data_IF_027356863912
#
_entry.id   IF_027356863912
#
_cell.length_a   1.000
_cell.length_b   1.000
_cell.length_c   1.000
_cell.angle_alpha   90.00
_cell.angle_beta   90.00
_cell.angle_gamma   90.00
#
_symmetry.space_group_name_H-M   'P 1'
#
loop_
_entity.id
_entity.type
_entity.pdbx_description
1 polymer ?
#
# COMPACT_ATOMS: atom_id res chain seq x y z
N UNK A 1 4.77 -6.48 -18.88
CA UNK A 1 5.52 -6.64 -17.55
C UNK A 1 5.09 -4.93 -16.86
N UNK A 2 4.73 -5.48 -15.84
CA UNK A 2 3.70 -4.76 -14.49
C UNK A 2 5.73 -3.98 -13.52
N UNK A 3 6.02 -2.81 -13.04
CA UNK A 3 6.44 -2.50 -12.67
C UNK A 3 5.65 -1.54 -11.41
N UNK A 4 5.46 -2.60 -9.91
CA UNK A 4 5.53 -1.81 -8.77
C UNK A 4 6.70 -1.29 -7.74
N UNK A 5 6.07 0.13 -7.97
CA UNK A 5 6.97 0.87 -6.93
C UNK A 5 6.87 1.32 -5.07
N UNK A 6 6.85 0.97 -4.42
CA UNK A 6 6.28 0.77 -3.10
C UNK A 6 7.48 1.60 -2.29
N UNK A 7 6.54 2.97 -1.89
CA UNK A 7 7.68 3.60 -1.02
C UNK A 7 7.83 3.35 -0.03
N UNK A 8 9.29 3.42 0.57
CA UNK A 8 9.66 3.32 1.82
C UNK A 8 9.45 4.58 2.86
N UNK A 9 9.69 4.46 4.15
CA UNK A 9 10.68 6.08 4.63
C UNK A 9 10.28 5.59 6.35
N UNK A 10 11.38 6.58 6.85
CA UNK A 10 11.31 6.02 8.29
C UNK A 10 10.04 6.19 8.95
N UNK A 11 9.67 4.73 9.86
CA UNK A 11 8.76 5.09 10.17
C UNK A 11 7.41 4.21 9.76
N UNK A 12 7.37 4.02 8.76
CA UNK A 12 6.59 3.25 7.36
C UNK A 12 6.05 1.88 8.53
N UNK A 13 4.58 1.78 8.57
CA UNK A 13 4.60 0.51 8.49
C UNK A 13 4.36 -0.44 8.17
N UNK A 14 5.28 -1.84 8.25
CA UNK A 14 6.10 -2.27 8.01
C UNK A 14 5.35 -3.64 6.79
N UNK A 15 4.19 -4.40 7.75
CA UNK A 15 3.23 -5.02 6.78
C UNK A 15 2.48 -4.27 6.05
N UNK A 16 2.32 -3.15 5.96
CA UNK A 16 1.66 -2.26 4.98
C UNK A 16 2.35 -1.84 3.30
N UNK A 17 3.73 -2.37 3.58
CA UNK A 17 4.27 -2.62 2.17
C UNK A 17 4.64 -4.21 2.00
N UNK A 18 5.21 -4.87 2.71
CA UNK A 18 6.19 -6.06 2.55
C UNK A 18 4.35 -6.91 2.36
N UNK A 19 3.43 -7.13 2.79
CA UNK A 19 2.37 -7.97 2.46
C UNK A 19 1.93 -8.09 1.08
N UNK A 20 1.51 -6.40 0.38
CA UNK A 20 1.38 -6.18 -0.84
C UNK A 20 2.67 -6.79 -1.97
N UNK A 21 3.74 -6.52 -1.41
CA UNK A 21 5.45 -7.02 -1.51
C UNK A 21 5.41 -8.60 -2.17
N UNK A 22 4.93 -9.02 -0.96
CA UNK A 22 4.70 -10.74 -0.66
C UNK A 22 3.80 -10.93 -2.24
N UNK A 23 2.41 -10.15 -2.43
CA UNK A 23 1.46 -10.71 -2.97
C UNK A 23 1.71 -10.38 -4.98
N UNK A 24 2.62 -9.28 -4.73
CA UNK A 24 3.00 -8.43 -6.26
C UNK A 24 4.44 -10.09 -6.96
N UNK A 25 5.22 -9.65 -6.09
CA UNK A 25 6.51 -11.00 -6.02
C UNK A 25 5.98 -12.08 -6.39
N UNK A 26 5.45 -12.97 -5.50
CA UNK A 26 4.60 -14.48 -6.00
C UNK A 26 3.64 -14.15 -7.31
N UNK A 27 2.92 -13.13 -7.64
CA UNK A 27 2.49 -13.19 -8.80
C UNK A 27 3.68 -12.93 -10.27
N UNK A 28 4.65 -12.53 -10.17
CA UNK A 28 5.63 -12.39 -11.00
C UNK A 28 6.06 -13.50 -10.98
N UNK A 29 6.42 -14.33 -9.58
CA UNK A 29 7.67 -15.45 -10.11
C UNK A 29 6.37 -16.58 -10.78
N UNK A 30 5.29 -16.63 -10.73
CA UNK A 30 4.07 -17.41 -11.00
C UNK A 30 3.77 -17.13 -12.88
N UNK A 31 4.29 -16.14 -13.36
CA UNK A 31 4.11 -15.66 -14.61
C UNK A 31 5.61 -15.54 -15.03
N UNK A 32 6.73 -16.45 -14.22
CA UNK A 32 7.68 -16.61 -15.00
C UNK A 32 8.87 -15.43 -15.07
N UNK A 33 8.15 -14.67 -13.98
CA UNK A 33 9.49 -13.24 -13.71
C UNK A 33 8.66 -12.06 -14.68
N UNK A 34 7.86 -12.15 -15.06
CA UNK A 34 7.26 -11.19 -16.27
C UNK A 34 7.05 -9.91 -15.36
N UNK A 35 6.86 -9.40 -14.25
CA UNK A 35 6.60 -8.48 -13.59
C UNK A 35 8.18 -8.07 -12.49
N UNK A 36 8.09 -6.55 -11.90
CA UNK A 36 8.90 -6.30 -10.86
C UNK A 36 8.42 -5.72 -9.73
N UNK A 37 8.57 -5.78 -8.72
CA UNK A 37 8.46 -4.80 -7.67
C UNK A 37 9.92 -4.37 -6.77
N UNK A 38 9.61 -2.86 -6.78
CA UNK A 38 11.04 -1.90 -6.24
C UNK A 38 10.40 -1.13 -5.20
N UNK A 39 11.45 -1.22 -3.87
CA UNK A 39 11.28 -0.42 -3.33
C UNK A 39 12.04 1.21 -3.06
N UNK A 40 11.30 2.04 -3.11
CA UNK A 40 11.88 3.69 -3.27
C UNK A 40 11.98 4.17 -1.93
N UNK A 41 12.98 5.09 -1.75
CA UNK A 41 13.02 6.01 -0.44
C UNK A 41 13.87 7.54 -1.43
N UNK A 42 13.55 7.93 -0.54
CA UNK A 42 14.47 9.49 -0.12
C UNK A 42 15.66 9.52 -0.46
N UNK A 43 16.52 8.51 0.53
CA UNK A 43 18.13 7.99 0.40
C UNK A 43 17.85 6.94 -0.13
N UNK A 44 19.44 5.96 -0.03
CA UNK A 44 19.80 4.60 -0.16
C UNK A 44 20.06 4.36 1.05
N UNK A 45 19.85 5.02 1.93
CA UNK A 45 20.50 4.22 3.45
C UNK A 45 19.61 3.45 4.19
N UNK A 46 19.72 2.84 5.02
CA UNK A 46 18.56 1.85 5.54
C UNK A 46 17.66 2.63 6.02
N UNK A 47 15.94 1.99 5.60
CA UNK A 47 14.85 2.55 6.42
C UNK A 47 14.62 1.74 8.19
N UNK A 48 14.56 2.73 8.40
CA UNK A 48 14.10 1.94 9.83
C UNK A 48 12.45 2.22 9.81
N UNK A 49 11.65 0.85 9.57
CA UNK A 49 10.14 0.81 9.80
C UNK A 49 9.69 1.18 11.39
N UNK A 50 8.50 1.18 11.74
CA UNK A 50 7.47 1.70 12.71
C UNK A 50 7.60 0.74 13.80
N UNK A 51 8.29 -0.85 13.67
CA UNK A 51 8.20 -1.32 14.63
C UNK A 51 9.54 -1.68 14.74
N UNK A 52 10.56 -1.04 14.32
CA UNK A 52 12.31 -1.65 14.27
C UNK A 52 13.01 -2.28 12.86
N UNK A 53 12.03 -2.88 12.00
CA UNK A 53 12.83 -3.57 10.90
C UNK A 53 13.24 -2.95 9.84
N UNK A 54 14.45 -2.93 9.85
CA UNK A 54 15.50 -2.46 8.16
C UNK A 54 15.52 -2.56 7.40
N UNK A 55 15.20 -2.26 6.13
CA UNK A 55 15.19 -2.36 4.99
C UNK A 55 15.98 -1.25 4.25
N UNK A 56 16.07 -2.15 2.98
CA UNK A 56 17.33 -1.03 2.07
C UNK A 56 16.18 -0.70 0.99
N UNK A 57 16.27 0.42 0.34
CA UNK A 57 15.56 0.86 -0.34
C UNK A 57 16.58 0.17 -2.35
N UNK A 58 15.72 -0.13 -2.87
CA UNK A 58 16.39 -0.51 -4.41
C UNK A 58 16.58 0.67 -4.87
N UNK A 59 16.00 2.14 -4.82
CA UNK A 59 15.72 2.96 -5.60
C UNK A 59 15.64 4.67 -4.63
N UNK A 60 16.19 5.69 -5.48
CA UNK A 60 15.44 6.76 -4.82
C UNK A 60 14.73 7.13 -5.44
N UNK A 61 13.81 8.39 -5.02
CA UNK A 61 12.73 9.18 -5.68
C UNK A 61 12.92 9.86 -6.96
N UNK A 62 14.19 10.52 -6.98
CA UNK A 62 14.66 10.57 -7.99
C UNK A 62 15.20 9.87 -9.31
N UNK A 63 15.33 8.77 -8.84
CA UNK A 63 16.22 7.59 -9.97
C UNK A 63 15.42 6.35 -9.47
N UNK A 64 14.21 6.26 -10.08
CA UNK A 64 13.66 4.75 -10.76
C UNK A 64 12.91 4.85 -11.73
N UNK A 65 12.66 3.71 -12.37
CA UNK A 65 11.78 3.43 -13.10
C UNK A 65 10.42 3.66 -13.67
N UNK A 66 9.89 4.21 -14.48
CA UNK A 66 8.16 4.70 -14.77
C UNK A 66 7.70 3.50 -13.78
N UNK A 67 6.62 3.84 -12.88
CA UNK A 67 5.67 3.23 -12.19
C UNK A 67 4.64 2.38 -12.97
N UNK A 68 4.27 1.63 -13.19
CA UNK A 68 2.48 1.35 -13.45
C UNK A 68 1.75 1.23 -12.07
N UNK A 69 2.24 0.74 -10.98
CA UNK A 69 1.75 1.02 -9.73
C UNK A 69 2.64 1.68 -8.99
N UNK A 70 1.95 2.66 -8.31
CA UNK A 70 2.37 2.91 -6.94
C UNK A 70 1.85 2.67 -5.44
N UNK A 71 2.26 2.72 -4.47
CA UNK A 71 1.85 2.04 -3.34
C UNK A 71 2.97 3.22 -2.07
N UNK A 72 1.62 3.57 -1.55
CA UNK A 72 1.75 4.12 -0.10
C UNK A 72 1.77 3.69 1.11
N UNK A 73 2.81 3.47 1.98
CA UNK A 73 2.14 2.88 3.19
C UNK A 73 1.70 3.87 4.05
N UNK A 74 1.32 3.44 5.59
CA UNK A 74 0.96 4.17 6.41
C UNK A 74 2.60 4.00 7.41
N UNK A 75 1.77 3.75 8.70
CA UNK A 75 2.51 4.18 9.89
C UNK A 75 2.71 5.64 10.05
N UNK A 76 3.63 5.71 11.53
CA UNK A 76 3.52 6.99 12.49
C UNK A 76 4.90 7.60 11.58
N UNK A 77 5.52 7.64 10.61
CA UNK A 77 6.09 8.04 9.80
C UNK A 77 5.27 9.34 8.29
N UNK A 78 3.98 8.42 8.22
CA UNK A 78 2.79 9.28 6.98
C UNK A 78 2.16 9.96 7.91
N UNK A 79 2.18 9.77 9.30
CA UNK A 79 0.76 10.52 10.38
C UNK A 79 1.60 11.67 10.76
N UNK A 80 3.01 11.95 10.88
CA UNK A 80 3.27 12.68 11.66
C UNK A 80 4.87 13.68 10.58
N UNK A 81 5.04 13.02 10.25
CA UNK A 81 6.26 13.55 8.86
C UNK A 81 5.80 13.69 7.74
N UNK A 82 5.67 12.85 6.96
CA UNK A 82 5.93 13.04 5.32
C UNK A 82 4.82 13.29 4.94
N UNK A 83 3.47 13.72 5.79
CA UNK A 83 2.32 14.51 5.30
C UNK A 83 2.34 15.87 4.89
N UNK A 84 3.93 16.63 5.96
CA UNK A 84 3.98 17.77 6.43
C UNK A 84 5.43 17.85 4.68
N UNK A 85 5.87 17.10 4.43
CA UNK A 85 7.42 16.97 3.58
C UNK A 85 6.92 17.10 2.32
N UNK A 86 6.96 17.99 1.76
CA UNK A 86 6.65 18.84 -0.30
C UNK A 86 7.35 17.54 -0.47
N UNK A 87 8.72 16.85 -0.42
CA UNK A 87 9.41 16.30 -1.71
C UNK A 87 8.86 15.19 -1.72
N UNK A 88 8.40 14.54 -0.55
CA UNK A 88 7.56 13.14 -0.85
C UNK A 88 6.30 13.18 -1.50
N UNK A 89 5.51 14.54 -1.05
CA UNK A 89 4.33 14.75 -1.52
C UNK A 89 4.11 15.20 -3.44
N UNK A 90 5.10 15.82 -3.55
CA UNK A 90 4.78 16.32 -4.74
C UNK A 90 5.90 15.31 -5.84
N UNK A 91 6.57 14.21 -5.20
CA UNK A 91 6.88 13.13 -6.24
C UNK A 91 5.50 11.82 -5.66
N UNK A 92 5.11 11.90 -4.97
CA UNK A 92 3.47 11.02 -5.29
C UNK A 92 2.57 11.66 -6.36
N UNK A 93 2.14 12.94 -6.16
CA UNK A 93 1.45 13.21 -7.11
C UNK A 93 1.92 12.93 -8.43
N UNK A 94 3.74 13.37 -8.76
CA UNK A 94 3.99 13.12 -10.23
C UNK A 94 3.58 11.94 -10.66
N UNK A 95 4.72 10.67 -9.75
CA UNK A 95 3.90 9.42 -10.09
C UNK A 95 2.75 8.73 -10.49
N UNK A 96 1.94 9.58 -9.18
CA UNK A 96 0.58 8.94 -9.73
C UNK A 96 -0.37 9.18 -10.97
N UNK A 97 0.22 10.53 -11.30
CA UNK A 97 -0.80 10.73 -12.62
C UNK A 97 -0.13 10.26 -13.86
N UNK A 98 1.06 9.54 -13.94
CA UNK A 98 1.59 8.68 -14.83
C UNK A 98 0.92 7.27 -14.39
N UNK A 99 1.15 6.87 -13.32
CA UNK A 99 0.92 5.52 -13.08
C UNK A 99 -0.51 4.48 -13.03
N UNK A 100 -0.78 3.88 -14.00
CA UNK A 100 -1.93 2.96 -14.08
C UNK A 100 -2.87 2.98 -12.35
N UNK A 101 -1.94 3.01 -11.50
CA UNK A 101 -2.65 2.64 -10.30
C UNK A 101 -1.95 3.37 -9.21
N UNK A 102 -2.85 4.16 -8.36
CA UNK A 102 -2.32 4.80 -6.96
C UNK A 102 -3.05 3.65 -6.15
N UNK A 103 -2.07 3.41 -5.20
CA UNK A 103 -2.84 2.69 -3.70
C UNK A 103 -2.28 3.22 -3.06
N UNK A 104 -3.07 3.07 -1.43
CA UNK A 104 -2.17 2.83 -0.40
C UNK A 104 -2.92 1.51 0.81
N UNK A 105 -2.25 1.97 1.80
CA UNK A 105 -2.28 0.66 2.94
C UNK A 105 -2.11 1.94 3.67
N UNK A 106 -3.48 1.11 5.15
CA UNK A 106 -3.70 2.12 6.61
C UNK A 106 -3.84 3.36 6.53
N UNK A 107 -2.59 4.07 7.02
CA UNK A 107 -2.67 5.46 7.11
C UNK A 107 -1.73 5.78 6.01
N UNK A 108 -1.76 5.71 4.69
CA UNK A 108 -0.90 6.25 3.63
C UNK A 108 -1.88 6.88 2.53
N UNK A 109 -3.25 6.84 3.25
CA UNK A 109 -4.24 7.47 2.43
C UNK A 109 -4.32 8.92 2.81
N UNK A 110 -3.49 8.88 3.80
CA UNK A 110 -3.35 10.81 4.48
C UNK A 110 -2.39 11.40 3.32
N UNK A 111 -1.17 10.18 3.21
CA UNK A 111 -0.35 10.96 2.29
C UNK A 111 -1.06 11.04 0.73
N UNK A 112 -1.76 9.99 0.28
CA UNK A 112 -2.23 10.58 -1.20
C UNK A 112 -3.15 11.41 -1.08
N UNK A 113 -4.19 11.81 0.16
CA UNK A 113 -4.75 13.00 0.35
C UNK A 113 -3.72 14.20 0.25
N UNK A 114 -2.95 14.46 1.16
CA UNK A 114 -1.56 15.83 1.14
C UNK A 114 -1.27 15.80 0.29
N UNK A 115 -0.74 14.80 -0.72
CA UNK A 115 -0.13 15.08 -2.02
C UNK A 115 -1.67 15.19 -3.80
N UNK A 116 -2.75 15.32 -3.03
CA UNK A 116 -3.56 15.78 -4.04
C UNK A 116 -4.48 14.43 -4.66
N UNK A 117 -3.33 13.37 -4.71
CA UNK A 117 -4.15 12.27 -5.42
C UNK A 117 -5.90 11.67 -5.33
N UNK A 118 -5.88 11.77 -4.14
CA UNK A 118 -7.25 11.50 -2.85
C UNK A 118 -8.19 12.29 -2.64
N UNK A 119 -7.94 14.04 -3.42
CA UNK A 119 -9.02 14.80 -2.94
C UNK A 119 -9.68 14.74 -3.98
N UNK A 120 -11.00 14.65 -3.46
CA UNK A 120 -12.43 14.40 -4.04
C UNK A 120 -12.91 12.82 -3.49
N UNK A 121 -11.97 11.59 -3.67
CA UNK A 121 -12.16 10.87 -3.93
C UNK A 121 -13.12 9.84 -2.65
N UNK A 122 -13.27 8.48 -2.63
CA UNK A 122 -13.77 7.91 -1.92
C UNK A 122 -12.10 6.92 -1.35
N UNK A 123 -11.92 7.11 -0.02
CA UNK A 123 -10.95 5.80 0.35
C UNK A 123 -11.34 5.27 1.79
N UNK A 124 -10.52 4.48 2.31
CA UNK A 124 -10.44 3.37 3.37
C UNK A 124 -9.05 4.00 4.05
N UNK A 125 -8.87 3.77 5.36
CA UNK A 125 -7.66 4.10 5.81
C UNK A 125 -7.55 3.31 7.36
N UNK A 126 -6.71 3.11 7.78
CA UNK A 126 -6.56 2.72 9.72
C UNK A 126 -7.96 3.02 10.21
N UNK A 127 -8.85 2.10 11.01
CA UNK A 127 -9.77 2.41 11.31
C UNK A 127 -9.25 4.06 12.53
N UNK A 128 -8.95 3.40 13.25
CA UNK A 128 -8.18 4.82 14.32
C UNK A 128 -7.90 6.43 13.95
N UNK A 129 -8.17 6.37 12.29
CA UNK A 129 -7.43 7.42 11.48
C UNK A 129 -8.44 8.00 11.14
N UNK A 130 -9.89 7.15 10.61
CA UNK A 130 -10.95 7.51 9.88
C UNK A 130 -11.57 8.71 10.38
N UNK A 131 -11.90 9.35 11.40
CA UNK A 131 -12.38 10.53 11.97
C UNK A 131 -11.33 11.74 11.50
N UNK A 132 -10.31 11.67 11.42
CA UNK A 132 -8.81 12.18 11.22
C UNK A 132 -8.91 12.93 9.67
N UNK A 133 -8.67 11.97 8.79
CA UNK A 133 -8.75 11.62 7.84
C UNK A 133 -10.15 12.40 7.58
N UNK A 134 -11.19 12.23 7.32
CA UNK A 134 -12.53 12.52 7.28
C UNK A 134 -12.57 14.38 7.44
N UNK A 135 -12.41 14.20 8.63
CA UNK A 135 -12.07 15.92 9.20
C UNK A 135 -10.99 17.12 8.84
N UNK A 136 -9.98 16.16 7.76
CA UNK A 136 -9.44 16.91 6.60
C UNK A 136 -9.75 17.61 5.24
N UNK A 137 -11.09 17.11 5.30
CA UNK A 137 -12.02 17.40 3.89
C UNK A 137 -11.45 17.37 2.34
N UNK A 138 -12.48 17.40 1.95
CA UNK A 138 -12.15 16.95 0.29
C UNK A 138 -11.44 15.54 0.26
N UNK A 139 -12.59 14.78 0.77
CA UNK A 139 -12.30 13.37 0.85
C UNK A 139 -13.36 12.76 1.11
N UNK A 140 -14.28 11.63 1.15
CA UNK A 140 -15.07 10.52 1.79
C UNK A 140 -14.27 9.30 2.20
N UNK A 141 -14.28 9.06 3.18
CA UNK A 141 -13.97 8.01 3.95
C UNK A 141 -15.18 6.72 4.17
N UNK A 142 -15.03 5.79 3.49
CA UNK A 142 -15.35 4.79 3.48
C UNK A 142 -14.94 3.69 4.56
N UNK A 143 -16.19 3.29 5.72
CA UNK A 143 -15.50 2.93 7.02
C UNK A 143 -16.50 1.39 6.39
N UNK A 144 -15.47 0.29 7.16
CA UNK A 144 -15.85 -1.21 7.19
C UNK A 144 -16.01 -1.99 5.94
N UNK A 145 -15.03 -1.71 5.31
CA UNK A 145 -14.47 -1.60 4.16
C UNK A 145 -12.78 -2.33 4.19
N UNK A 146 -12.11 -3.13 3.62
CA UNK A 146 -11.31 -3.41 3.83
C UNK A 146 -10.21 -2.92 2.60
N UNK A 147 -11.14 -2.52 1.84
CA UNK A 147 -10.34 -1.73 0.87
C UNK A 147 -11.55 -0.83 -0.16
N UNK A 148 -11.38 0.17 -0.90
CA UNK A 148 -12.18 1.21 -1.65
C UNK A 148 -11.37 1.70 -2.91
N UNK A 149 -11.95 1.26 -4.00
CA UNK A 149 -11.96 1.63 -5.30
C UNK A 149 -12.72 2.62 -5.44
N UNK A 150 -11.78 3.58 -6.17
CA UNK A 150 -12.41 4.94 -6.79
C UNK A 150 -11.73 5.46 -8.21
N UNK A 151 -12.05 4.99 -9.23
CA UNK A 151 -11.02 5.51 -10.42
C UNK A 151 -10.10 4.62 -10.31
N UNK A 152 -8.70 4.69 -10.61
CA UNK A 152 -7.73 4.32 -10.73
C UNK A 152 -7.18 4.29 -9.03
N UNK A 153 -7.66 5.07 -8.36
CA UNK A 153 -7.49 5.39 -7.02
C UNK A 153 -7.77 3.89 -5.97
N UNK A 154 -6.46 2.96 -5.52
CA UNK A 154 -7.18 2.03 -4.62
C UNK A 154 -6.68 2.30 -2.86
N UNK A 155 -7.41 2.14 -1.98
CA UNK A 155 -7.02 2.23 -0.80
C UNK A 155 -7.17 1.15 0.03
N UNK A 156 -6.60 0.94 1.02
CA UNK A 156 -6.60 -0.54 2.02
C UNK A 156 -7.07 0.06 3.67
N UNK A 157 -7.72 -0.72 4.54
CA UNK A 157 -7.85 -0.39 5.66
C UNK A 157 -6.20 -0.58 6.70
N UNK A 158 -6.12 -0.91 7.86
CA UNK A 158 -4.69 -0.82 8.49
C UNK A 158 -4.30 -2.62 8.30
N UNK A 159 -2.78 -2.64 8.10
CA UNK A 159 -2.22 -3.34 8.48
C UNK A 159 -2.26 -4.73 7.18
N UNK A 160 -2.71 -5.72 7.64
CA UNK A 160 -2.95 -7.19 6.83
C UNK A 160 -4.13 -6.78 5.61
N UNK A 161 -4.73 -5.80 5.54
CA UNK A 161 -5.88 -5.18 4.51
C UNK A 161 -5.20 -5.03 3.34
N UNK A 162 -3.80 -4.61 2.87
CA UNK A 162 -3.29 -4.19 2.29
C UNK A 162 -3.04 -5.42 1.44
N UNK A 163 -2.92 -6.68 1.66
CA UNK A 163 -2.47 -8.20 1.29
C UNK A 163 -4.13 -8.70 0.26
N UNK A 164 -5.22 -7.78 0.50
CA UNK A 164 -6.21 -8.51 -0.06
C UNK A 164 -6.68 -7.71 -1.17
N UNK A 165 -6.03 -6.52 -0.85
CA UNK A 165 -6.01 -5.43 -1.40
C UNK A 165 -5.08 -5.63 -3.36
N UNK A 166 -3.51 -6.02 -2.66
CA UNK A 166 -3.28 -6.45 -3.55
C UNK A 166 -3.67 -7.55 -4.36
N UNK A 167 -4.01 -9.18 -3.84
CA UNK A 167 -4.96 -9.61 -3.82
C UNK A 167 -5.75 -9.36 -5.28
N UNK A 168 -6.56 -8.28 -4.83
CA UNK A 168 -7.42 -7.45 -5.66
C UNK A 168 -7.21 -6.94 -7.37
N UNK A 169 -6.18 -6.47 -6.60
CA UNK A 169 -5.12 -6.02 -7.68
C UNK A 169 -4.70 -6.74 -8.50
N UNK A 170 -3.64 -7.37 -8.53
CA UNK A 170 -3.42 -8.69 -9.09
C UNK A 170 -4.58 -9.41 -10.11
N UNK A 171 -5.66 -9.85 -9.54
CA UNK A 171 -6.87 -10.06 -10.35
C UNK A 171 -7.55 -9.20 -11.08
N UNK A 172 -6.82 -7.82 -10.98
CA UNK A 172 -7.60 -6.67 -12.03
C UNK A 172 -6.83 -6.44 -13.18
N UNK A 173 -5.48 -6.76 -13.39
CA UNK A 173 -4.59 -6.81 -14.09
C UNK A 173 -4.20 -8.16 -14.81
N UNK A 174 -4.21 -9.08 -14.00
CA UNK A 174 -3.97 -10.79 -15.07
C UNK A 174 -4.76 -11.81 -14.66
N UNK A 175 -5.90 -11.28 -14.09
CA UNK A 175 -7.33 -12.08 -14.48
C UNK A 175 -7.30 -12.74 -13.18
N UNK A 176 -8.94 -12.94 -12.47
CA UNK A 176 -9.17 -13.47 -11.52
C UNK A 176 -8.60 -15.00 -10.97
N UNK A 177 -8.74 -15.84 -12.12
CA UNK A 177 -7.99 -16.90 -11.69
C UNK A 177 -6.53 -17.13 -11.18
N UNK A 178 -5.41 -16.03 -12.16
CA UNK A 178 -4.32 -16.19 -11.89
C UNK A 178 -4.70 -15.57 -9.84
N UNK A 179 -5.02 -14.61 -9.98
CA UNK A 179 -5.27 -14.17 -8.48
C UNK A 179 -5.61 -15.62 -7.49
N UNK A 180 -6.09 -16.29 -7.89
CA UNK A 180 -6.82 -17.37 -7.45
C UNK A 180 -5.67 -18.28 -6.98
N UNK A 181 -4.30 -18.50 -8.06
CA UNK A 181 -3.50 -19.20 -7.92
C UNK A 181 -2.41 -18.43 -7.25
N UNK A 182 -2.28 -17.71 -7.47
CA UNK A 182 -1.20 -16.22 -6.40
C UNK A 182 -1.54 -16.46 -4.69
N UNK A 183 -3.01 -16.19 -4.51
CA UNK A 183 -3.44 -17.05 -3.25
C UNK A 183 -3.43 -18.13 -3.01
N UNK A 184 -3.54 -19.13 -3.49
CA UNK A 184 -3.33 -20.74 -3.04
C UNK A 184 -2.00 -20.49 -2.96
N UNK A 185 -0.75 -20.04 -3.57
CA UNK A 185 0.29 -20.60 -3.75
C UNK A 185 1.46 -19.77 -2.44
N UNK A 186 0.85 -18.27 -2.17
CA UNK A 186 1.53 -18.04 -0.68
C UNK A 186 0.57 -18.66 0.36
N UNK A 187 -0.72 -19.09 0.52
CA UNK A 187 -1.33 -19.93 1.26
C UNK A 187 -2.04 -18.85 1.88
N UNK A 188 -2.94 -17.99 1.19
CA UNK A 188 -3.60 -16.86 2.00
C UNK A 188 -4.67 -17.28 2.62
N UNK A 189 -5.20 -18.05 3.24
CA UNK A 189 -6.75 -18.42 4.17
C UNK A 189 -6.63 -18.05 5.87
N UNK A 190 -6.63 -16.82 5.83
CA UNK A 190 -6.43 -16.33 7.39
C UNK A 190 -7.70 -17.00 7.73
N UNK A 191 -7.27 -17.63 9.39
CA UNK A 191 -8.14 -18.00 10.06
C UNK A 191 -7.56 -17.19 11.59
N UNK A 192 -8.27 -16.13 12.17
CA UNK A 192 -7.60 -15.57 12.95
C UNK A 192 -7.98 -16.39 13.98
N UNK A 193 -6.73 -16.34 15.28
CA UNK A 193 -6.98 -17.52 16.64
C UNK A 193 -8.24 -17.03 17.50
N UNK A 194 -8.81 -15.69 17.80
CA UNK A 194 -9.50 -15.93 18.35
C UNK A 194 -11.26 -15.52 17.84
N UNK A 195 -11.34 -16.25 17.39
CA UNK A 195 -12.46 -16.48 16.64
C UNK A 195 -12.92 -17.96 16.78
N UNK A 196 -11.90 -18.80 17.75
CA UNK A 196 -12.34 -20.12 18.16
C UNK A 196 -12.77 -20.02 19.56
N UNK A 197 -13.98 -20.74 19.93
CA UNK A 197 -14.30 -21.02 21.16
C UNK A 197 -13.60 -22.22 21.85
N UNK A 198 -12.80 -20.97 23.21
CA UNK A 198 -12.01 -21.56 24.06
C UNK A 198 -12.65 -21.82 25.06
N UNK A 199 -12.71 -22.91 25.86
CA UNK A 199 -13.20 -22.67 27.22
C UNK A 199 -12.70 -22.31 27.89
N UNK A 200 -13.22 -21.56 28.58
CA UNK A 200 -12.70 -20.32 29.91
C UNK A 200 -12.14 -21.37 31.30
N UNK A 201 -11.18 -21.40 31.16
CA UNK A 201 -9.89 -21.34 32.15
C UNK A 201 -10.18 -21.46 33.65
#
# INVERSE_FOLDING_TARGET
MTIYGLLIFDRAEELDFVGPWEIFTASSMLRDGADTAVLIAETTDPVRCNKGMRVLPDHRLDDHPPLDVLLVPGGNGAREVQVHNPVVKDWIAKVAAEAAWATSVCTGAALLHASGVARGRRVATHFSYEDRLEAAGDVTVVRDARYVVDGNVVTSQGVSAGIDMALWLVGRLHGRDHARQVRRYVQYEPAPPYLADEPVA
#
